data_IF_300638383342
#
_entry.id   IF_300638383342
#
_cell.length_a   1.000
_cell.length_b   1.000
_cell.length_c   1.000
_cell.angle_alpha   90.00
_cell.angle_beta   90.00
_cell.angle_gamma   90.00
#
_symmetry.space_group_name_H-M   'P 1'
#
loop_
_entity.id
_entity.type
_entity.pdbx_description
1 polymer ?
#
# COMPACT_ATOMS: atom_id res chain seq x y z
N UNK A 1 -20.61 12.37 11.58
CA UNK A 1 -21.18 11.02 12.04
C UNK A 1 -20.41 10.02 11.02
N UNK A 2 -20.02 9.34 11.70
CA UNK A 2 -19.24 8.28 11.18
C UNK A 2 -20.07 7.56 10.43
N UNK A 3 -19.16 7.31 9.39
CA UNK A 3 -20.37 6.37 8.23
C UNK A 3 -19.04 5.65 8.08
N UNK A 4 -18.60 4.60 8.86
CA UNK A 4 -17.34 3.92 8.58
C UNK A 4 -18.29 2.24 8.23
N UNK A 5 -17.51 2.07 7.33
CA UNK A 5 -17.90 0.36 6.90
C UNK A 5 -16.61 -0.37 5.94
N UNK A 6 -17.00 -1.58 6.49
CA UNK A 6 -15.48 -2.83 5.95
C UNK A 6 -15.46 -3.08 4.60
N UNK A 7 -14.22 -2.75 4.12
CA UNK A 7 -13.57 -3.09 3.34
C UNK A 7 -12.73 -4.12 2.75
N UNK A 8 -12.81 -4.83 2.29
CA UNK A 8 -11.23 -6.13 1.79
C UNK A 8 -10.67 -5.45 0.96
N UNK A 9 -9.13 -5.49 1.31
CA UNK A 9 -8.17 -5.63 0.37
C UNK A 9 -6.97 -6.49 0.36
N UNK A 10 -6.49 -7.32 -0.80
CA UNK A 10 -5.75 -7.95 -1.33
C UNK A 10 -4.24 -7.43 -1.15
N UNK A 11 -3.40 -7.72 0.05
CA UNK A 11 -1.47 -7.10 -0.13
C UNK A 11 -1.11 -8.40 0.01
N UNK A 12 -0.22 -8.42 -0.74
CA UNK A 12 0.57 -9.83 -0.84
C UNK A 12 -0.17 -11.17 -0.46
N UNK A 13 -1.32 -11.36 -1.57
CA UNK A 13 -1.76 -12.22 -1.84
C UNK A 13 -2.84 -12.70 -0.56
N UNK A 14 -3.00 -11.74 0.49
CA UNK A 14 -3.80 -11.99 1.92
C UNK A 14 -5.09 -11.02 1.54
N UNK A 15 -6.04 -11.18 1.81
CA UNK A 15 -7.20 -10.21 2.00
C UNK A 15 -7.24 -9.96 3.81
N UNK A 16 -7.43 -8.19 3.56
CA UNK A 16 -7.24 -7.57 4.87
C UNK A 16 -8.74 -7.21 4.65
N UNK A 17 -9.38 -6.87 6.12
CA UNK A 17 -10.42 -6.05 6.66
C UNK A 17 -10.15 -4.82 6.96
N UNK A 18 -10.29 -3.47 6.63
CA UNK A 18 -10.34 -2.61 7.13
C UNK A 18 -11.40 -1.10 7.11
N UNK A 19 -11.67 -0.88 8.20
CA UNK A 19 -13.16 0.10 8.35
C UNK A 19 -12.67 1.34 8.22
N UNK A 20 -13.40 1.69 7.03
CA UNK A 20 -13.02 3.41 7.21
C UNK A 20 -14.25 4.16 6.46
N UNK A 21 -14.02 5.66 6.33
CA UNK A 21 -15.37 6.46 6.12
C UNK A 21 -15.56 6.17 4.31
N UNK A 22 -16.76 6.10 4.17
CA UNK A 22 -17.41 6.14 2.66
C UNK A 22 -16.70 6.91 1.52
N UNK A 23 -16.13 8.20 1.82
CA UNK A 23 -15.43 9.02 1.31
C UNK A 23 -14.21 8.91 0.99
N UNK A 24 -13.68 7.68 2.42
CA UNK A 24 -11.70 7.55 1.61
C UNK A 24 -11.80 5.91 1.14
N UNK A 25 -13.01 5.43 0.84
CA UNK A 25 -12.87 4.11 -0.41
C UNK A 25 -12.28 4.31 -1.35
N UNK A 26 -11.97 5.37 -2.16
CA UNK A 26 -11.55 5.58 -3.53
C UNK A 26 -10.08 5.46 -2.97
N UNK A 27 -9.31 6.19 -2.24
CA UNK A 27 -8.08 6.69 -1.57
C UNK A 27 -7.30 5.35 -1.17
N UNK A 28 -8.26 4.44 -0.92
CA UNK A 28 -7.89 3.02 0.06
C UNK A 28 -7.56 2.09 -1.15
N UNK A 29 -8.58 2.21 -1.69
CA UNK A 29 -8.14 1.06 -2.96
C UNK A 29 -6.98 2.09 -4.13
N UNK A 30 -6.70 2.94 -4.11
CA UNK A 30 -5.29 3.57 -5.16
C UNK A 30 -4.20 2.97 -4.34
N UNK A 31 -4.58 3.48 -2.63
CA UNK A 31 -2.84 2.90 -2.05
C UNK A 31 -2.90 1.53 -2.29
N UNK A 32 -3.65 0.47 -1.93
CA UNK A 32 -3.58 -0.69 -2.28
C UNK A 32 -2.55 -0.91 -3.29
N UNK A 33 -3.72 -0.91 -4.73
CA UNK A 33 -2.79 -0.49 -6.25
C UNK A 33 -1.33 -0.29 -5.94
N UNK A 34 -0.65 0.82 -5.56
CA UNK A 34 0.57 1.55 -5.29
C UNK A 34 1.24 0.43 -4.70
N UNK A 35 0.60 -0.40 -3.74
CA UNK A 35 1.27 -1.17 -3.01
C UNK A 35 1.66 -2.29 -4.23
N UNK A 36 0.77 -2.84 -4.70
CA UNK A 36 0.71 -3.95 -5.88
C UNK A 36 1.63 -3.63 -6.75
N UNK A 37 1.34 -2.05 -7.21
CA UNK A 37 2.72 -2.07 -8.63
C UNK A 37 4.26 -1.69 -7.66
N UNK A 38 4.30 -1.18 -7.00
CA UNK A 38 5.61 -1.50 -6.52
C UNK A 38 6.11 -2.80 -6.21
N UNK A 39 5.07 -3.71 -5.69
CA UNK A 39 5.65 -5.03 -5.27
C UNK A 39 5.96 -5.44 -6.00
N UNK A 40 5.26 -5.41 -7.46
CA UNK A 40 6.12 -5.70 -8.97
C UNK A 40 6.85 -5.46 -9.53
N UNK A 41 7.48 -4.13 -9.13
CA UNK A 41 8.68 -3.89 -9.84
C UNK A 41 9.80 -4.17 -9.14
N UNK A 42 9.76 -4.08 -7.95
CA UNK A 42 10.89 -4.75 -6.85
C UNK A 42 11.05 -6.62 -7.22
N UNK A 43 9.59 -7.07 -8.11
CA UNK A 43 9.59 -8.52 -8.18
C UNK A 43 10.59 -8.69 -9.18
N UNK A 44 10.66 -7.93 -10.26
CA UNK A 44 10.86 -7.35 -11.54
C UNK A 44 12.75 -7.35 -10.97
N UNK A 45 13.17 -6.19 -10.57
CA UNK A 45 14.70 -6.07 -9.86
C UNK A 45 15.29 -7.56 -9.03
N UNK A 46 14.31 -7.98 -8.52
CA UNK A 46 14.84 -9.10 -7.37
C UNK A 46 14.52 -10.38 -7.45
N UNK A 47 14.85 -11.07 -8.46
CA UNK A 47 13.95 -12.18 -8.28
C UNK A 47 13.66 -13.17 -6.90
N UNK A 48 14.87 -13.51 -6.04
CA UNK A 48 15.11 -14.35 -5.45
C UNK A 48 14.05 -14.14 -4.06
N UNK A 49 13.81 -12.42 -3.82
CA UNK A 49 13.53 -11.77 -2.67
C UNK A 49 11.83 -12.35 -2.18
N UNK A 50 11.45 -12.98 -0.81
CA UNK A 50 10.85 -13.06 -1.00
C UNK A 50 9.71 -12.22 -0.10
N UNK A 51 8.43 -12.36 0.48
CA UNK A 51 7.63 -11.36 0.40
C UNK A 51 7.77 -10.58 1.26
N UNK A 52 8.08 -10.75 2.48
CA UNK A 52 8.38 -10.03 3.71
C UNK A 52 9.26 -8.99 3.13
N UNK A 53 10.20 -9.03 2.23
CA UNK A 53 11.20 -8.59 2.47
C UNK A 53 10.65 -7.49 1.44
N UNK A 54 9.75 -7.93 0.28
CA UNK A 54 9.71 -7.43 -0.79
C UNK A 54 8.13 -6.07 0.11
N UNK A 55 7.80 -6.65 1.06
CA UNK A 55 6.73 -5.13 1.03
C UNK A 55 7.65 -4.47 2.85
N UNK A 56 8.68 -5.14 3.17
CA UNK A 56 9.98 -3.92 4.02
C UNK A 56 10.22 -2.63 2.58
N UNK A 57 10.75 -2.84 1.60
CA UNK A 57 11.18 -2.40 0.42
C UNK A 57 9.56 -1.27 0.21
N UNK A 58 8.87 -2.23 -0.06
CA UNK A 58 7.73 -1.21 -0.60
C UNK A 58 7.43 -0.03 0.89
N UNK A 59 7.52 -0.40 1.86
CA UNK A 59 7.30 0.11 3.06
C UNK A 59 8.58 1.40 3.16
N UNK A 60 9.52 0.92 3.21
CA UNK A 60 10.57 2.15 2.73
C UNK A 60 10.31 2.97 1.73
N UNK A 61 10.31 2.67 0.30
CA UNK A 61 9.77 3.38 -0.58
C UNK A 61 8.53 4.29 -0.41
N UNK A 62 7.65 3.90 0.42
CA UNK A 62 6.59 4.61 0.30
C UNK A 62 6.76 6.03 1.38
N UNK A 63 7.29 5.80 2.62
CA UNK A 63 7.37 6.61 3.58
C UNK A 63 8.51 7.29 3.14
N UNK A 64 9.76 7.45 2.61
CA UNK A 64 10.95 8.10 1.85
C UNK A 64 10.04 8.85 0.66
N UNK A 65 8.93 8.53 -0.14
CA UNK A 65 8.29 9.13 -0.58
C UNK A 65 7.39 10.85 -0.06
N UNK A 66 6.81 9.85 0.88
CA UNK A 66 6.35 10.80 1.81
C UNK A 66 7.10 11.92 2.14
N UNK A 67 8.14 11.50 2.87
CA UNK A 67 8.85 12.14 3.70
C UNK A 67 9.53 13.38 2.87
N UNK A 68 10.04 12.95 1.40
CA UNK A 68 10.09 13.83 0.06
C UNK A 68 8.86 14.95 0.32
N UNK A 69 8.08 14.36 0.35
CA UNK A 69 6.94 15.29 -0.40
C UNK A 69 6.71 16.84 0.78
N UNK A 70 6.77 15.53 2.42
CA UNK A 70 6.78 16.83 3.39
C UNK A 70 7.83 18.03 3.25
N UNK A 71 8.72 17.77 2.94
CA UNK A 71 9.68 18.66 3.10
C UNK A 71 9.76 19.86 2.13
N UNK A 72 9.36 19.34 0.94
CA UNK A 72 9.00 19.80 -0.28
C UNK A 72 7.96 21.36 -0.50
N UNK A 73 7.36 20.83 0.97
CA UNK A 73 6.33 22.15 1.14
C UNK A 73 6.49 23.24 1.92
#
# INVERSE_FOLDING_TARGET
MDDKFLIHVEIAGKSYGIRINRSEEQVAREAVRQIRKKMDQYRKKYSDVDVKDLLAMVTFQLSDELESYLKDK
#
